data_IF_674443979064
#
_entry.id   IF_674443979064
#
_cell.length_a   1.000
_cell.length_b   1.000
_cell.length_c   1.000
_cell.angle_alpha   90.00
_cell.angle_beta   90.00
_cell.angle_gamma   90.00
#
_symmetry.space_group_name_H-M   'P 1'
#
loop_
_entity.id
_entity.type
_entity.pdbx_description
1 polymer ?
#
# COMPACT_ATOMS: atom_id res chain seq x y z
N UNK A 1 -22.23 41.09 -29.90
CA UNK A 1 -21.57 41.60 -29.74
C UNK A 1 -21.76 42.18 -28.35
N UNK A 2 -20.91 41.90 -26.77
CA UNK A 2 -19.48 41.49 -27.12
C UNK A 2 -19.06 40.66 -25.44
N UNK A 3 -18.88 39.41 -25.60
CA UNK A 3 -18.49 38.43 -24.78
C UNK A 3 -16.98 38.87 -24.34
N UNK A 4 -16.39 40.24 -23.74
CA UNK A 4 -14.86 40.05 -23.49
C UNK A 4 -14.72 40.49 -22.17
N UNK A 5 -15.32 41.06 -21.33
CA UNK A 5 -15.04 41.66 -19.82
C UNK A 5 -14.93 40.70 -19.06
N UNK A 6 -14.92 39.09 -18.94
CA UNK A 6 -15.35 38.02 -17.90
C UNK A 6 -14.15 37.31 -17.87
N UNK A 7 -12.73 37.00 -18.62
CA UNK A 7 -11.51 36.43 -18.12
C UNK A 7 -10.32 37.05 -17.91
N UNK A 8 -10.44 38.28 -18.26
CA UNK A 8 -9.38 38.82 -17.33
C UNK A 8 -9.48 39.07 -15.66
N UNK A 9 -10.19 39.26 -15.16
CA UNK A 9 -10.41 38.91 -13.73
C UNK A 9 -9.55 37.42 -13.01
N UNK A 10 -10.10 36.72 -13.50
CA UNK A 10 -10.05 34.83 -13.45
C UNK A 10 -8.72 34.39 -13.32
N UNK A 11 -7.76 34.82 -14.33
CA UNK A 11 -6.48 34.73 -14.85
C UNK A 11 -5.84 35.88 -13.92
N UNK A 12 -6.20 37.01 -13.23
CA UNK A 12 -5.26 37.71 -12.63
C UNK A 12 -5.34 37.30 -11.16
N UNK A 13 -6.26 36.64 -10.78
CA UNK A 13 -6.66 36.00 -9.12
C UNK A 13 -5.71 34.47 -9.33
N UNK A 14 -6.23 34.14 -10.70
CA UNK A 14 -4.83 32.74 -10.33
C UNK A 14 -3.70 32.97 -10.67
N UNK A 15 -3.00 33.84 -11.06
CA UNK A 15 -1.79 34.50 -11.12
C UNK A 15 -1.21 34.76 -9.95
N UNK A 16 -1.82 35.50 -8.76
CA UNK A 16 -1.86 35.88 -7.61
C UNK A 16 -1.81 35.05 -6.83
N UNK A 17 -2.41 33.56 -6.52
CA UNK A 17 -2.24 32.52 -5.79
C UNK A 17 -1.18 31.93 -5.99
N UNK A 18 -0.74 31.46 -7.41
CA UNK A 18 0.19 30.73 -8.01
C UNK A 18 1.80 31.28 -7.76
N UNK A 19 1.77 32.94 -7.67
CA UNK A 19 2.90 33.80 -7.20
C UNK A 19 3.04 33.65 -5.54
N UNK A 20 1.90 33.44 -4.83
CA UNK A 20 1.73 33.19 -3.41
C UNK A 20 1.97 32.21 -2.31
N UNK A 21 1.92 30.87 -3.35
CA UNK A 21 2.22 29.71 -3.37
C UNK A 21 3.89 29.31 -3.20
N UNK A 22 3.79 30.53 -4.61
CA UNK A 22 5.66 29.95 -5.21
C UNK A 22 6.18 31.27 -3.57
N UNK A 23 5.89 32.12 -3.18
CA UNK A 23 6.59 33.30 -2.73
C UNK A 23 6.51 32.58 -0.82
N UNK A 24 5.58 31.31 -0.74
CA UNK A 24 5.51 30.72 0.60
C UNK A 24 6.62 29.94 0.27
N UNK A 25 6.89 28.91 -0.58
CA UNK A 25 7.84 28.01 -1.10
C UNK A 25 9.17 28.26 -1.05
N UNK A 26 9.54 30.16 -1.44
CA UNK A 26 10.76 30.65 -1.11
C UNK A 26 11.02 31.06 0.37
N UNK A 27 10.08 31.05 1.00
CA UNK A 27 9.68 31.77 2.25
C UNK A 27 10.95 30.57 3.30
N UNK A 28 11.65 31.35 3.75
CA UNK A 28 13.06 30.70 4.85
C UNK A 28 12.40 29.71 5.75
N UNK A 29 11.07 30.69 6.34
CA UNK A 29 10.29 29.74 7.78
C UNK A 29 9.39 28.53 6.98
N UNK A 30 9.10 28.45 5.79
CA UNK A 30 8.54 27.06 5.25
C UNK A 30 9.07 26.47 5.03
N UNK A 31 10.80 26.63 4.15
CA UNK A 31 11.39 25.27 4.44
C UNK A 31 11.98 25.15 5.23
N UNK A 32 12.10 25.75 6.82
CA UNK A 32 12.61 25.67 7.81
C UNK A 32 11.40 24.52 8.63
N UNK A 33 10.12 24.81 8.22
CA UNK A 33 9.21 23.86 9.08
C UNK A 33 9.34 22.81 8.11
N UNK A 34 9.32 22.64 6.50
CA UNK A 34 9.62 21.56 5.89
C UNK A 34 10.80 20.39 6.32
N UNK A 35 12.22 21.29 6.43
CA UNK A 35 12.84 20.27 7.23
C UNK A 35 12.57 19.98 8.61
N UNK A 36 12.08 20.92 9.27
CA UNK A 36 11.37 20.42 10.65
C UNK A 36 10.05 19.06 10.85
N UNK A 37 9.57 19.19 9.69
CA UNK A 37 8.09 17.81 9.58
C UNK A 37 9.76 16.08 9.21
N UNK A 38 10.20 16.73 8.06
CA UNK A 38 11.26 15.79 7.37
C UNK A 38 12.28 15.41 8.72
N UNK A 39 12.65 16.38 9.92
CA UNK A 39 13.12 15.98 11.28
C UNK A 39 12.56 15.63 12.12
N UNK A 40 11.42 15.73 12.06
CA UNK A 40 10.05 15.19 13.40
C UNK A 40 9.44 13.77 12.37
N UNK A 41 9.60 13.53 11.47
CA UNK A 41 9.53 12.02 10.55
C UNK A 41 10.66 11.37 11.02
N UNK A 42 12.08 11.92 11.39
CA UNK A 42 13.60 11.24 12.30
C UNK A 42 13.28 10.86 13.58
N UNK A 43 12.29 11.48 14.04
CA UNK A 43 12.23 11.34 15.37
C UNK A 43 11.17 10.35 15.65
N UNK A 44 10.93 9.36 15.42
CA UNK A 44 10.23 8.07 15.55
C UNK A 44 10.89 6.88 16.39
N UNK A 45 10.22 6.16 16.72
CA UNK A 45 11.11 5.09 17.96
C UNK A 45 12.28 4.28 16.64
N UNK A 46 11.95 4.12 15.45
CA UNK A 46 12.63 3.54 14.11
C UNK A 46 13.66 4.23 14.26
N UNK A 47 13.83 5.55 13.95
CA UNK A 47 15.21 6.02 14.41
C UNK A 47 16.24 5.75 14.89
N UNK A 48 15.91 5.16 16.04
CA UNK A 48 17.02 5.30 17.04
C UNK A 48 17.08 2.97 16.76
N UNK A 49 16.18 1.80 16.22
CA UNK A 49 16.44 0.82 16.07
C UNK A 49 17.70 0.45 15.73
N UNK A 50 18.59 -0.45 16.38
CA UNK A 50 19.21 -1.30 15.47
C UNK A 50 18.84 -2.51 14.26
N UNK A 51 20.00 -2.66 13.45
CA UNK A 51 19.87 -3.36 12.49
C UNK A 51 19.00 -5.00 13.35
N UNK A 52 19.29 -5.65 14.48
CA UNK A 52 18.74 -6.72 15.08
C UNK A 52 17.37 -6.36 15.18
N UNK A 53 16.66 -5.12 16.08
CA UNK A 53 15.38 -4.55 16.28
C UNK A 53 14.78 -4.46 14.90
N UNK A 54 15.32 -3.72 14.25
CA UNK A 54 14.41 -3.69 12.97
C UNK A 54 13.83 -5.03 12.51
N UNK A 55 14.84 -6.06 11.88
CA UNK A 55 14.02 -7.53 11.26
C UNK A 55 13.53 -8.10 12.45
N UNK A 56 13.34 -8.07 13.84
CA UNK A 56 12.49 -8.20 15.06
C UNK A 56 11.09 -7.52 14.82
N UNK A 57 11.32 -6.71 14.40
CA UNK A 57 10.16 -5.76 14.22
C UNK A 57 9.27 -6.16 13.21
N UNK A 58 9.99 -6.13 11.94
CA UNK A 58 9.65 -7.07 10.65
C UNK A 58 9.13 -8.32 11.22
N UNK A 59 9.33 -9.01 11.92
CA UNK A 59 9.03 -10.43 11.40
C UNK A 59 8.06 -10.44 12.56
N UNK A 60 7.77 -9.78 13.56
CA UNK A 60 6.77 -9.45 14.54
C UNK A 60 5.39 -9.44 13.90
N UNK A 61 4.38 -10.23 14.33
CA UNK A 61 3.00 -9.95 14.30
C UNK A 61 2.13 -10.14 15.72
N UNK A 62 1.26 -9.27 15.86
CA UNK A 62 -0.34 -9.52 16.53
C UNK A 62 -1.33 -10.80 16.26
N UNK A 63 -0.48 -11.81 16.02
CA UNK A 63 -1.40 -13.01 15.32
C UNK A 63 -2.46 -13.54 16.06
N UNK A 64 -2.88 -12.54 17.34
CA UNK A 64 -4.10 -13.24 18.21
C UNK A 64 -5.04 -12.29 17.94
N UNK A 65 -4.86 -11.25 17.07
CA UNK A 65 -6.10 -10.47 16.89
C UNK A 65 -6.63 -10.52 16.06
N UNK A 66 -6.12 -11.72 15.15
CA UNK A 66 -7.12 -11.89 14.05
C UNK A 66 -7.61 -13.55 14.33
N UNK A 67 -8.84 -13.67 15.21
CA UNK A 67 -8.97 -15.23 15.47
C UNK A 67 -9.01 -16.35 14.28
N UNK A 68 -9.59 -16.14 12.79
CA UNK A 68 -9.90 -16.68 11.47
C UNK A 68 -9.24 -15.83 10.95
N UNK A 69 -7.54 -16.15 10.87
CA UNK A 69 -6.79 -15.64 9.78
C UNK A 69 -6.89 -16.83 8.33
N UNK A 70 -6.86 -17.06 7.42
CA UNK A 70 -6.89 -17.79 6.04
C UNK A 70 -6.24 -17.23 4.45
N UNK A 71 -5.59 -17.70 4.74
CA UNK A 71 -4.73 -17.96 3.10
C UNK A 71 -5.74 -17.55 1.94
N UNK A 72 -5.73 -16.48 1.62
CA UNK A 72 -6.39 -16.88 -0.44
C UNK A 72 -4.96 -16.98 -1.28
N UNK A 73 -5.23 -17.33 -2.04
CA UNK A 73 -4.13 -18.00 -3.29
C UNK A 73 -3.48 -19.08 -2.86
N UNK A 74 -2.28 -19.52 -4.02
CA UNK A 74 -1.46 -20.00 -3.46
C UNK A 74 -0.97 -20.74 -4.86
N UNK A 75 0.46 -21.35 -5.27
CA UNK A 75 0.91 -21.94 -6.35
C UNK A 75 1.83 -22.52 -4.78
N UNK A 76 2.47 -23.80 -5.14
CA UNK A 76 3.28 -24.85 -4.38
C UNK A 76 4.68 -24.58 -5.07
N UNK A 77 5.66 -23.56 -4.58
CA UNK A 77 7.00 -23.66 -6.04
C UNK A 77 8.14 -24.77 -5.03
N UNK A 78 8.75 -25.70 -6.09
CA UNK A 78 9.42 -27.03 -5.44
C UNK A 78 11.23 -26.32 -6.04
N UNK A 79 12.07 -25.86 -4.98
CA UNK A 79 13.07 -25.26 -5.39
C UNK A 79 13.88 -25.25 -4.29
N UNK A 80 15.57 -25.10 -4.30
CA UNK A 80 16.10 -25.06 -3.25
C UNK A 80 16.03 -26.12 -2.09
N UNK A 81 15.84 -27.60 -2.17
CA UNK A 81 15.16 -27.99 -1.36
C UNK A 81 14.41 -27.34 -0.07
N UNK A 82 12.91 -26.52 -0.78
CA UNK A 82 11.66 -25.99 0.04
C UNK A 82 11.05 -26.21 -0.63
N UNK A 83 9.98 -26.66 -0.12
CA UNK A 83 8.02 -26.88 -1.18
C UNK A 83 7.91 -26.17 -0.14
N UNK A 84 7.65 -24.68 -0.54
CA UNK A 84 6.54 -23.46 -0.16
C UNK A 84 5.39 -22.70 -0.77
N UNK A 85 4.50 -22.36 -0.31
CA UNK A 85 3.47 -21.83 -0.30
C UNK A 85 3.76 -20.25 -1.41
N UNK A 86 3.54 -19.78 -2.28
CA UNK A 86 3.90 -18.71 -2.33
C UNK A 86 2.75 -17.97 -3.56
N UNK A 87 2.64 -17.10 -3.94
CA UNK A 87 1.61 -15.68 -4.31
C UNK A 87 0.21 -15.66 -3.63
N UNK A 88 -0.04 -15.74 -2.29
CA UNK A 88 -0.88 -16.36 -0.80
C UNK A 88 -0.72 -15.18 -0.07
N UNK A 89 -2.02 -14.27 0.06
CA UNK A 89 -2.02 -13.43 1.51
C UNK A 89 -2.93 -13.82 2.13
N UNK A 90 -2.89 -13.57 3.53
CA UNK A 90 -3.51 -13.34 4.72
C UNK A 90 -4.84 -12.55 4.78
N UNK A 91 -5.87 -13.37 4.98
CA UNK A 91 -7.58 -11.96 5.28
C UNK A 91 -7.77 -12.57 6.45
N UNK A 92 -8.04 -11.72 6.95
CA UNK A 92 -8.90 -11.58 8.54
C UNK A 92 -10.04 -11.89 8.30
N UNK A 93 -10.58 -12.84 8.77
CA UNK A 93 -12.72 -13.35 8.35
C UNK A 93 -13.17 -13.21 9.84
N UNK A 94 -12.74 -12.79 10.54
CA UNK A 94 -13.33 -12.22 12.01
C UNK A 94 -14.67 -11.60 11.27
N UNK A 95 -15.67 -11.94 12.16
CA UNK A 95 -17.30 -11.14 11.66
C UNK A 95 -17.36 -9.69 11.32
N UNK A 96 -16.70 -8.75 11.86
CA UNK A 96 -16.88 -7.85 11.43
C UNK A 96 -16.28 -7.05 10.59
N UNK A 97 -14.63 -7.26 10.07
CA UNK A 97 -13.77 -7.23 8.68
C UNK A 97 -13.68 -8.03 7.59
N UNK A 98 -14.20 -9.65 7.57
CA UNK A 98 -14.32 -10.60 6.58
C UNK A 98 -14.70 -9.43 5.53
N UNK A 99 -14.55 -9.82 4.27
CA UNK A 99 -14.63 -9.64 3.22
C UNK A 99 -16.45 -10.18 3.12
N UNK A 100 -17.40 -9.34 2.58
CA UNK A 100 -18.56 -9.74 2.74
C UNK A 100 -18.88 -10.87 1.53
N UNK A 101 -19.67 -12.29 1.82
CA UNK A 101 -19.58 -13.53 0.88
C UNK A 101 -20.31 -12.59 -0.40
N UNK A 102 -20.17 -12.72 -1.86
CA UNK A 102 -20.98 -12.60 -2.83
C UNK A 102 -21.21 -10.70 -2.97
N UNK A 103 -20.65 -9.84 -2.07
CA UNK A 103 -20.49 -8.50 -1.87
C UNK A 103 -19.78 -7.74 -1.72
N UNK A 104 -18.02 -8.24 -2.24
CA UNK A 104 -17.03 -7.44 -1.86
C UNK A 104 -15.80 -6.80 -2.82
N UNK A 105 -15.85 -5.72 -2.39
CA UNK A 105 -14.44 -5.04 -3.08
C UNK A 105 -13.12 -5.53 -2.84
N UNK A 106 -12.19 -5.65 -4.13
CA UNK A 106 -10.72 -6.25 -3.67
C UNK A 106 -10.04 -5.69 -4.73
N UNK A 107 -8.65 -4.91 -3.96
CA UNK A 107 -8.07 -4.26 -5.10
C UNK A 107 -6.71 -5.11 -5.08
N UNK A 108 -6.19 -5.66 -6.37
CA UNK A 108 -5.05 -6.31 -6.13
C UNK A 108 -4.20 -5.71 -7.42
N UNK A 109 -3.08 -5.29 -6.79
CA UNK A 109 -1.87 -4.41 -7.18
C UNK A 109 -0.58 -5.68 -7.55
N UNK A 110 0.25 -5.34 -8.78
CA UNK A 110 0.97 -6.22 -9.06
C UNK A 110 0.81 -7.76 -9.04
N UNK A 111 -0.08 -7.64 -9.86
CA UNK A 111 -0.34 -9.41 -9.89
C UNK A 111 1.17 -9.97 -10.68
N UNK A 112 1.24 -9.61 -11.93
CA UNK A 112 2.20 -10.45 -13.13
C UNK A 112 2.04 -11.46 -13.22
N UNK A 113 1.12 -11.67 -13.95
CA UNK A 113 0.10 -13.50 -14.62
C UNK A 113 0.30 -14.19 -13.32
N UNK A 114 -0.20 -13.96 -11.75
CA UNK A 114 -0.22 -14.76 -10.90
C UNK A 114 -1.62 -14.63 -10.21
N UNK A 115 -2.82 -15.12 -10.83
CA UNK A 115 -4.31 -14.76 -10.92
C UNK A 115 -4.62 -15.76 -9.59
N UNK A 116 -4.15 -16.32 -8.62
CA UNK A 116 -4.14 -17.55 -7.99
C UNK A 116 -5.17 -16.57 -6.90
N UNK A 117 -4.57 -15.71 -6.23
CA UNK A 117 -5.03 -14.53 -5.28
C UNK A 117 -6.56 -14.44 -5.63
N UNK A 118 -6.21 -13.47 -6.52
CA UNK A 118 -7.63 -12.67 -7.43
C UNK A 118 -8.96 -13.96 -7.96
N UNK A 119 -8.50 -14.91 -8.52
CA UNK A 119 -9.42 -15.79 -8.80
C UNK A 119 -9.91 -16.54 -7.10
N UNK A 120 -9.43 -16.50 -6.30
CA UNK A 120 -10.03 -17.12 -4.98
C UNK A 120 -10.92 -16.21 -3.81
N UNK A 121 -10.30 -14.71 -4.47
CA UNK A 121 -11.46 -13.76 -4.22
C UNK A 121 -12.54 -13.76 -5.12
N UNK A 122 -12.40 -14.02 -5.92
CA UNK A 122 -13.27 -13.88 -7.16
C UNK A 122 -14.49 -15.13 -6.88
N UNK A 123 -14.11 -16.33 -6.67
CA UNK A 123 -14.65 -17.39 -6.52
C UNK A 123 -15.33 -17.49 -4.74
N UNK A 124 -14.52 -16.20 -3.99
CA UNK A 124 -15.84 -16.12 -2.85
C UNK A 124 -16.72 -14.94 -3.07
N UNK A 125 -16.53 -14.42 -4.03
CA UNK A 125 -17.64 -13.86 -4.80
C UNK A 125 -17.36 -11.77 -4.85
N UNK A 126 -15.98 -11.47 -4.71
CA UNK A 126 -15.67 -10.32 -4.58
C UNK A 126 -15.58 -9.91 -6.33
N UNK A 127 -15.56 -8.90 -6.77
CA UNK A 127 -15.30 -8.09 -7.58
C UNK A 127 -13.82 -7.41 -7.08
N UNK A 128 -13.36 -8.00 -8.19
CA UNK A 128 -11.80 -7.94 -7.70
C UNK A 128 -10.93 -7.26 -9.02
N UNK A 129 -10.85 -6.46 -8.95
CA UNK A 129 -9.47 -5.11 -9.79
C UNK A 129 -8.51 -5.18 -9.51
N UNK A 130 -7.65 -6.08 -10.55
CA UNK A 130 -6.62 -6.07 -10.88
C UNK A 130 -5.74 -5.64 -11.59
N UNK A 131 -4.59 -4.61 -10.99
CA UNK A 131 -3.63 -3.95 -11.63
C UNK A 131 -1.92 -4.39 -12.04
N UNK A 132 -1.70 -4.06 -12.87
CA UNK A 132 -0.18 -4.31 -13.26
C UNK A 132 0.41 -3.66 -14.40
N UNK A 133 0.89 -2.68 -14.54
CA UNK A 133 1.26 -2.37 -15.98
C UNK A 133 2.70 -3.14 -16.55
N UNK A 134 3.18 -3.82 -16.35
CA UNK A 134 4.85 -4.83 -16.50
C UNK A 134 4.10 -6.09 -17.17
N UNK A 135 2.47 -6.43 -17.28
CA UNK A 135 2.23 -7.99 -18.21
C UNK A 135 1.99 -7.50 -19.65
N UNK A 136 2.31 -6.43 -19.95
CA UNK A 136 2.26 -6.06 -21.32
C UNK A 136 1.19 -6.03 -22.25
N UNK A 137 -0.13 -6.03 -21.75
CA UNK A 137 -1.25 -5.88 -22.25
C UNK A 137 -2.32 -4.85 -21.93
N UNK A 138 -3.68 -4.67 -22.87
CA UNK A 138 -4.61 -3.73 -22.25
C UNK A 138 -5.42 -4.18 -20.98
N UNK A 139 -6.29 -3.16 -20.95
CA UNK A 139 -7.26 -3.31 -20.17
C UNK A 139 -8.03 -4.41 -20.46
N UNK A 140 -8.48 -5.25 -19.88
CA UNK A 140 -9.62 -6.68 -20.09
C UNK A 140 -10.53 -6.91 -18.64
N UNK A 141 -11.20 -7.35 -19.07
CA UNK A 141 -12.16 -8.35 -18.09
C UNK A 141 -11.45 -10.07 -18.61
N UNK A 142 -11.04 -10.40 -17.49
CA UNK A 142 -10.58 -11.61 -17.31
C UNK A 142 -12.04 -12.66 -17.21
N UNK A 143 -12.87 -12.14 -15.98
CA UNK A 143 -14.01 -12.76 -16.09
C UNK A 143 -15.57 -11.75 -15.82
N UNK A 144 -16.33 -12.15 -15.28
CA UNK A 144 -17.32 -11.59 -14.31
C UNK A 144 -16.97 -10.77 -13.23
N UNK A 145 -16.00 -11.46 -12.71
CA UNK A 145 -15.79 -10.90 -11.00
C UNK A 145 -14.42 -10.29 -11.16
N UNK A 146 -13.50 -10.25 -12.27
CA UNK A 146 -12.08 -9.65 -12.84
C UNK A 146 -12.36 -8.97 -13.25
N UNK A 147 -11.52 -7.67 -13.11
CA UNK A 147 -11.44 -6.86 -14.22
C UNK A 147 -9.98 -6.18 -14.07
N UNK A 148 -8.94 -6.34 -14.83
CA UNK A 148 -7.43 -5.94 -15.40
C UNK A 148 -7.60 -4.44 -15.84
N UNK A 149 -6.50 -3.86 -15.43
CA UNK A 149 -5.80 -2.13 -15.93
C UNK A 149 -4.47 -2.30 -16.20
N UNK A 150 -4.21 -1.91 -17.12
CA UNK A 150 -2.73 -1.98 -17.25
C UNK A 150 -2.00 -0.52 -16.38
N UNK A 151 -2.36 -0.15 -15.22
CA UNK A 151 -2.24 0.75 -14.54
C UNK A 151 -0.99 0.16 -13.25
N UNK A 152 -0.07 0.91 -12.75
CA UNK A 152 0.82 0.46 -11.80
C UNK A 152 0.15 1.95 -10.69
N UNK A 153 0.66 1.32 -9.47
CA UNK A 153 0.43 2.08 -8.50
C UNK A 153 1.51 2.70 -7.88
N UNK A 154 1.36 3.88 -7.27
CA UNK A 154 2.62 4.62 -6.65
C UNK A 154 1.85 5.82 -6.02
N UNK A 155 2.92 7.05 -5.17
CA UNK A 155 2.57 7.41 -4.46
C UNK A 155 2.25 9.44 -5.32
N UNK A 156 2.66 9.13 -6.84
CA UNK A 156 1.98 10.24 -7.45
C UNK A 156 1.55 9.70 -9.27
N UNK A 157 0.88 10.76 -9.65
CA UNK A 157 -0.11 10.48 -10.75
C UNK A 157 0.90 11.04 -11.64
N UNK A 158 1.76 9.59 -12.04
CA UNK A 158 3.08 10.14 -13.28
C UNK A 158 3.61 8.78 -13.97
N UNK A 159 4.23 9.22 -14.91
CA UNK A 159 4.75 7.96 -15.58
C UNK A 159 6.02 7.45 -15.03
N UNK A 160 5.98 6.52 -14.46
CA UNK A 160 7.17 5.86 -14.03
C UNK A 160 8.41 6.35 -14.89
N UNK A 161 9.54 6.60 -14.64
CA UNK A 161 10.52 7.42 -14.98
C UNK A 161 11.41 6.37 -15.63
N UNK A 162 11.76 4.89 -15.91
CA UNK A 162 12.41 3.82 -16.46
C UNK A 162 11.35 3.53 -17.25
N UNK A 163 10.84 2.92 -16.68
CA UNK A 163 9.91 1.73 -17.79
C UNK A 163 8.70 2.61 -18.30
N UNK A 164 7.69 3.60 -18.05
CA UNK A 164 7.06 4.76 -19.06
C UNK A 164 5.86 4.08 -18.48
N UNK A 165 5.54 3.35 -17.37
CA UNK A 165 4.66 2.67 -16.75
C UNK A 165 3.75 3.72 -16.58
N UNK A 166 2.19 3.59 -16.84
CA UNK A 166 1.38 4.68 -16.33
C UNK A 166 1.14 4.25 -14.55
N UNK A 167 1.52 5.09 -13.90
CA UNK A 167 1.66 5.22 -12.53
C UNK A 167 0.50 6.38 -11.86
N UNK A 168 -0.67 5.78 -10.79
CA UNK A 168 -1.47 6.19 -10.41
C UNK A 168 -1.66 6.11 -8.77
N UNK A 169 -1.64 7.48 -7.82
CA UNK A 169 -2.28 6.90 -6.64
C UNK A 169 -3.56 6.27 -6.52
N UNK A 170 -3.68 5.38 -5.31
CA UNK A 170 -4.69 4.50 -5.04
C UNK A 170 -6.14 5.38 -5.22
N UNK A 171 -6.08 6.46 -4.51
CA UNK A 171 -7.03 7.28 -4.68
C UNK A 171 -7.67 8.01 -5.85
N UNK A 172 -6.64 7.86 -6.48
CA UNK A 172 -6.90 8.40 -8.13
C UNK A 172 -7.45 7.03 -8.75
N UNK A 173 -7.11 6.20 -8.65
CA UNK A 173 -7.48 4.70 -8.95
C UNK A 173 -8.89 4.69 -8.54
N UNK A 174 -9.42 4.87 -7.17
CA UNK A 174 -10.50 4.59 -6.99
C UNK A 174 -11.56 6.04 -7.31
N UNK A 175 -11.50 6.75 -7.63
CA UNK A 175 -11.63 7.75 -8.18
C UNK A 175 -12.22 7.76 -9.45
N UNK A 176 -11.52 7.13 -10.61
CA UNK A 176 -11.34 6.99 -11.99
C UNK A 176 -12.78 5.42 -12.15
N UNK A 177 -12.35 4.88 -11.22
CA UNK A 177 -13.53 3.46 -11.54
C UNK A 177 -14.71 3.73 -10.77
N UNK A 178 -14.81 5.28 -9.68
CA UNK A 178 -16.11 5.74 -9.61
C UNK A 178 -17.03 5.37 -8.61
N UNK A 179 -15.67 4.20 -7.77
CA UNK A 179 -16.07 2.92 -6.79
C UNK A 179 -16.56 4.08 -5.33
N UNK A 180 -16.79 5.23 -5.30
CA UNK A 180 -17.20 5.99 -3.39
C UNK A 180 -18.28 6.08 -3.82
N UNK A 181 -18.82 5.43 -2.76
CA UNK A 181 -18.47 5.52 -1.53
C UNK A 181 -17.92 3.90 -0.45
N UNK A 182 -18.14 2.55 -1.53
CA UNK A 182 -17.86 1.81 -1.51
C UNK A 182 -16.33 1.19 -0.72
N UNK A 183 -16.62 0.53 0.15
CA UNK A 183 -15.36 0.31 1.15
C UNK A 183 -14.57 -1.01 0.00
N UNK A 184 -13.14 -1.28 -0.13
CA UNK A 184 -12.34 -2.00 -0.53
C UNK A 184 -12.08 -3.03 0.78
N UNK A 185 -12.72 -4.20 0.93
CA UNK A 185 -12.86 -4.93 1.89
C UNK A 185 -11.12 -5.67 1.80
N UNK A 186 -10.73 -5.81 0.93
CA UNK A 186 -8.76 -6.39 0.74
C UNK A 186 -8.31 -5.43 -0.34
N UNK A 187 -7.15 -5.06 0.22
CA UNK A 187 -6.83 -4.42 -1.08
C UNK A 187 -5.10 -5.10 -0.60
N UNK A 188 -4.83 -6.08 -1.87
CA UNK A 188 -3.84 -6.71 -1.90
C UNK A 188 -2.20 -5.58 -2.62
N UNK A 189 -1.39 -5.54 -2.41
CA UNK A 189 -0.23 -4.75 -2.89
C UNK A 189 1.67 -5.79 -2.89
N UNK A 190 1.74 -6.04 -4.20
CA UNK A 190 2.86 -6.15 -4.41
C UNK A 190 3.46 -5.65 -5.79
N UNK A 191 4.33 -4.32 -5.77
CA UNK A 191 4.40 -3.72 -6.69
C UNK A 191 6.25 -3.20 -6.71
N UNK A 192 6.68 -4.31 -6.36
CA UNK A 192 8.12 -4.41 -6.01
C UNK A 192 8.90 -2.70 -6.13
N UNK A 193 8.92 -2.46 -4.95
CA UNK A 193 9.45 -1.44 -4.18
C UNK A 193 8.55 -0.32 -4.13
N UNK A 194 7.44 -0.38 -4.77
CA UNK A 194 6.85 1.06 -5.03
C UNK A 194 5.74 0.96 -3.87
N UNK A 195 5.69 0.20 -2.63
CA UNK A 195 5.05 0.18 -1.71
C UNK A 195 5.51 1.29 -0.61
N UNK A 196 7.03 1.66 -0.26
CA UNK A 196 7.55 2.33 0.12
C UNK A 196 7.18 4.04 -0.15
N UNK A 197 6.35 4.49 -1.42
CA UNK A 197 6.24 6.04 -2.12
C UNK A 197 4.50 5.62 -2.16
N UNK A 198 3.88 4.46 -1.70
CA UNK A 198 2.23 4.19 -1.91
C UNK A 198 1.65 4.39 -0.96
N UNK A 199 2.37 3.61 0.32
CA UNK A 199 1.67 3.64 1.29
C UNK A 199 1.70 4.85 2.32
N UNK A 200 2.87 5.57 1.92
CA UNK A 200 3.28 6.88 2.89
C UNK A 200 1.85 7.81 1.83
N UNK A 201 2.03 8.10 1.13
CA UNK A 201 0.36 8.63 0.00
C UNK A 201 -0.70 8.48 0.44
N UNK A 202 -0.97 6.93 0.62
CA UNK A 202 -2.26 6.72 0.83
C UNK A 202 -2.50 6.78 2.33
N UNK A 203 -1.59 6.54 3.40
CA UNK A 203 -2.02 7.44 4.79
C UNK A 203 -1.76 8.61 4.73
N UNK A 204 -0.99 9.83 4.44
CA UNK A 204 -1.58 11.34 4.36
C UNK A 204 -2.74 11.88 3.46
N UNK A 205 -3.09 10.60 2.36
CA UNK A 205 -4.62 11.25 2.07
C UNK A 205 -6.19 11.04 2.59
N UNK A 206 -5.66 9.84 4.07
CA UNK A 206 -6.68 9.49 4.59
C UNK A 206 -7.32 7.88 3.69
N UNK A 207 -6.62 7.92 2.69
CA UNK A 207 -7.09 6.80 1.50
C UNK A 207 -7.49 5.46 2.53
N UNK A 208 -6.27 4.91 3.25
CA UNK A 208 -5.97 4.10 3.95
C UNK A 208 -7.32 3.75 4.90
N UNK A 209 -6.93 4.82 6.10
CA UNK A 209 -7.93 4.89 7.00
C UNK A 209 -9.96 5.05 6.79
N UNK A 210 -9.54 5.34 5.76
CA UNK A 210 -11.62 5.40 5.18
C UNK A 210 -11.83 5.06 4.56
N UNK A 211 -11.04 4.41 3.57
CA UNK A 211 -11.56 3.11 2.33
C UNK A 211 -10.87 1.88 2.20
N UNK A 212 -10.30 1.80 3.54
CA UNK A 212 -10.02 0.44 3.29
C UNK A 212 -10.03 -0.44 4.12
N UNK A 213 -10.57 -1.61 4.29
CA UNK A 213 -10.51 -2.95 5.88
C UNK A 213 -9.78 -3.59 5.87
N UNK A 214 -8.79 -4.41 4.73
CA UNK A 214 -7.77 -4.78 5.03
C UNK A 214 -6.54 -4.49 4.03
N UNK A 215 -5.31 -4.98 4.80
CA UNK A 215 -4.25 -4.09 3.74
C UNK A 215 -3.21 -5.39 3.61
N UNK A 216 -3.30 -6.20 2.69
CA UNK A 216 -1.88 -7.14 2.91
C UNK A 216 -1.20 -7.23 1.40
N UNK A 217 0.13 -6.93 1.51
CA UNK A 217 1.35 -6.26 1.21
C UNK A 217 2.45 -7.18 1.54
N UNK A 218 3.06 -7.39 -0.19
CA UNK A 218 4.14 -8.16 0.13
C UNK A 218 5.42 -6.67 -0.14
N UNK A 219 6.06 -6.35 1.40
CA UNK A 219 7.53 -5.23 1.35
C UNK A 219 8.58 -5.80 0.66
N UNK A 220 8.74 -5.21 -0.12
CA UNK A 220 10.19 -5.19 -0.88
C UNK A 220 11.09 -4.17 -0.09
N UNK A 221 12.91 -5.06 0.08
CA UNK A 221 13.86 -4.17 -0.02
C UNK A 221 15.05 -4.46 -0.40
N UNK A 222 16.41 -3.52 -0.34
CA UNK A 222 17.44 -3.93 -0.84
C UNK A 222 18.63 -4.65 -0.17
N UNK A 223 18.82 -5.97 0.04
CA UNK A 223 19.84 -6.74 0.79
C UNK A 223 21.28 -5.44 0.74
N UNK A 224 21.49 -4.81 0.25
CA UNK A 224 22.22 -3.43 0.85
C UNK A 224 21.92 -2.00 1.08
N UNK A 225 20.56 -1.91 1.30
CA UNK A 225 20.49 -0.76 1.85
C UNK A 225 20.95 -0.43 3.29
N UNK A 226 20.83 0.95 3.56
CA UNK A 226 21.40 1.17 4.19
C UNK A 226 21.02 1.26 5.66
N UNK A 227 21.48 1.21 7.00
CA UNK A 227 20.70 1.01 8.28
C UNK A 227 19.29 2.35 8.60
N UNK A 228 19.70 3.86 7.50
CA UNK A 228 18.55 4.82 7.83
C UNK A 228 17.74 4.19 6.88
N UNK A 229 17.90 3.83 5.45
CA UNK A 229 17.02 3.36 4.77
C UNK A 229 16.11 2.40 5.25
N UNK A 230 16.40 1.14 6.11
CA UNK A 230 15.98 0.38 7.19
C UNK A 230 14.69 1.21 8.13
N UNK A 231 15.78 1.69 8.51
CA UNK A 231 15.22 2.99 9.94
C UNK A 231 13.59 3.64 9.16
N UNK A 232 13.57 4.20 8.14
CA UNK A 232 12.55 4.89 7.28
C UNK A 232 11.83 3.16 6.94
N UNK A 233 11.96 2.54 6.46
CA UNK A 233 10.71 1.64 6.31
C UNK A 233 10.21 1.19 7.30
N UNK A 234 11.10 1.13 8.60
CA UNK A 234 10.37 0.39 10.24
C UNK A 234 9.48 1.76 10.33
N UNK A 235 9.87 2.86 10.33
CA UNK A 235 9.04 3.92 10.50
C UNK A 235 7.68 4.51 9.57
N UNK A 236 7.90 4.07 8.54
CA UNK A 236 6.17 3.80 8.08
C UNK A 236 5.49 2.91 8.18
N UNK A 237 6.11 1.67 8.22
CA UNK A 237 5.06 0.61 9.35
C UNK A 237 4.48 1.04 10.74
N UNK A 238 5.34 1.81 11.33
CA UNK A 238 5.14 2.07 12.91
C UNK A 238 4.03 3.25 12.59
N UNK A 239 3.70 4.03 11.79
CA UNK A 239 3.40 5.18 11.20
C UNK A 239 1.39 4.20 10.80
N UNK A 240 1.69 3.37 9.89
CA UNK A 240 0.32 2.65 9.39
C UNK A 240 -0.03 1.76 10.94
N UNK A 241 0.85 1.12 11.55
CA UNK A 241 0.47 0.75 12.93
C UNK A 241 -0.07 2.06 14.07
N UNK A 242 0.11 3.03 13.86
CA UNK A 242 -0.05 4.12 15.35
C UNK A 242 -1.74 4.16 15.11
N UNK A 243 -2.09 5.25 15.89
CA UNK A 243 -3.38 5.54 16.46
C UNK A 243 -3.83 6.57 15.10
N UNK A 244 -3.27 7.15 14.33
CA UNK A 244 -3.80 7.65 12.84
C UNK A 244 -3.67 6.94 11.97
N UNK A 245 -2.71 5.89 11.15
CA UNK A 245 -2.90 4.66 10.55
C UNK A 245 -3.78 3.80 10.62
N UNK A 246 -4.30 3.07 12.18
CA UNK A 246 -5.58 2.53 12.75
C UNK A 246 -5.07 0.73 11.82
N UNK A 247 -3.90 0.88 11.32
CA UNK A 247 -3.83 -0.76 10.82
C UNK A 247 -3.05 -2.28 11.86
N UNK A 248 -3.75 -3.13 12.44
CA UNK A 248 -3.33 -4.14 13.68
C UNK A 248 -3.05 -4.83 12.82
N UNK A 249 -1.59 -5.55 12.87
CA UNK A 249 -1.02 -6.34 11.79
C UNK A 249 -1.27 -7.52 12.71
N UNK A 250 -1.73 -8.71 11.61
CA UNK A 250 -2.07 -10.12 12.18
C UNK A 250 -1.06 -10.95 11.05
N UNK A 251 -0.64 -10.78 10.50
CA UNK A 251 0.11 -11.67 9.87
C UNK A 251 1.71 -11.04 9.66
N UNK A 252 2.64 -11.67 9.44
CA UNK A 252 3.54 -11.35 9.00
C UNK A 252 4.78 -12.92 9.18
N UNK A 253 4.97 -12.94 7.73
CA UNK A 253 5.65 -14.11 7.26
C UNK A 253 6.48 -13.65 5.92
N UNK A 254 8.39 -14.44 6.18
CA UNK A 254 8.79 -14.24 4.82
C UNK A 254 8.68 -15.06 3.71
N UNK A 255 8.62 -14.39 2.61
CA UNK A 255 8.91 -14.67 1.13
C UNK A 255 10.37 -15.52 1.25
N UNK A 256 9.69 -17.06 1.63
CA UNK A 256 10.73 -18.09 1.52
C UNK A 256 12.11 -18.19 0.32
N UNK A 257 11.49 -17.35 -1.35
CA UNK A 257 11.96 -17.26 -1.75
C UNK A 257 13.31 -16.11 -2.38
N UNK A 258 13.17 -14.93 -0.75
CA UNK A 258 13.82 -13.42 -1.26
C UNK A 258 14.76 -13.71 0.15
N UNK A 259 15.09 -15.12 0.29
CA UNK A 259 16.64 -15.17 1.22
C UNK A 259 17.44 -14.59 0.87
N UNK A 260 18.51 -14.23 1.24
CA UNK A 260 19.92 -13.62 0.79
C UNK A 260 20.80 -12.75 2.14
N UNK A 261 22.01 -12.86 2.11
CA UNK A 261 22.89 -11.99 2.99
C UNK A 261 22.18 -10.72 3.03
N UNK A 262 22.15 -9.91 4.21
CA UNK A 262 21.76 -8.26 4.64
C UNK A 262 23.19 -7.81 4.88
N UNK A 263 23.55 -6.77 4.32
CA UNK A 263 24.50 -5.96 4.80
C UNK A 263 24.40 -5.31 5.95
N UNK A 264 23.15 -4.68 6.94
CA UNK A 264 23.63 -4.03 7.96
C UNK A 264 23.13 -4.80 8.95
N UNK A 265 23.12 -6.13 8.71
CA UNK A 265 23.18 -7.45 9.64
C UNK A 265 24.73 -8.38 9.30
N UNK A 266 25.46 -7.87 8.61
CA UNK A 266 26.89 -8.14 9.02
C UNK A 266 27.01 -9.23 7.77
N UNK A 267 26.33 -9.52 6.96
CA UNK A 267 26.23 -10.45 6.02
C UNK A 267 25.79 -11.86 6.50
N UNK A 268 24.47 -11.89 7.97
CA UNK A 268 23.41 -12.98 8.03
C UNK A 268 22.66 -12.76 7.13
N UNK A 269 22.13 -14.38 6.56
CA UNK A 269 21.22 -14.39 5.84
C UNK A 269 20.06 -14.24 6.60
N UNK A 270 18.87 -13.16 5.59
CA UNK A 270 17.53 -12.81 6.20
C UNK A 270 16.68 -12.89 4.85
N UNK A 271 15.24 -12.53 5.14
CA UNK A 271 14.52 -12.50 3.81
C UNK A 271 14.25 -10.54 3.22
N UNK A 272 14.23 -10.34 2.21
CA UNK A 272 14.57 -9.12 2.05
C UNK A 272 12.45 -8.75 0.71
N UNK A 273 12.12 -9.82 0.88
CA UNK A 273 10.55 -10.13 1.23
C UNK A 273 9.95 -10.05 1.92
N UNK A 274 8.58 -9.53 2.23
CA UNK A 274 7.76 -10.06 3.48
C UNK A 274 6.21 -9.71 3.19
N UNK A 275 5.85 -10.86 3.94
CA UNK A 275 4.09 -10.90 3.83
C UNK A 275 3.63 -10.36 4.87
N UNK A 276 3.30 -9.25 4.64
CA UNK A 276 2.74 -8.78 5.70
C UNK A 276 1.06 -8.35 5.38
N UNK A 277 0.09 -8.19 7.02
CA UNK A 277 -1.48 -8.32 6.22
C UNK A 277 -1.70 -7.38 7.98
N UNK A 278 -2.77 -7.13 7.61
CA UNK A 278 -3.11 -6.07 8.73
C UNK A 278 -4.88 -5.53 8.47
N UNK A 279 -5.66 -5.26 9.66
CA UNK A 279 -6.66 -5.18 9.48
C UNK A 279 -7.01 -3.54 10.13
N UNK A 280 -7.85 -2.98 9.64
CA UNK A 280 -8.13 -1.15 10.01
C UNK A 280 -8.94 -1.71 10.92
N UNK A 281 -8.70 -1.50 12.29
CA UNK A 281 -9.28 -1.28 13.56
C UNK A 281 -10.74 -0.31 13.74
N UNK A 282 -10.45 0.45 12.68
CA UNK A 282 -11.80 1.70 12.70
C UNK A 282 -13.49 0.57 12.53
N UNK A 283 -13.28 -0.51 11.66
CA UNK A 283 -14.04 -1.43 10.91
C UNK A 283 -14.02 -2.59 12.02
N UNK A 284 -13.47 -2.74 13.20
CA UNK A 284 -13.53 -4.11 13.93
C UNK A 284 -14.52 -4.44 14.63
N UNK A 285 -14.81 -3.01 15.41
CA UNK A 285 -15.91 -3.33 16.39
C UNK A 285 -16.75 -1.90 16.26
N UNK A 286 -16.85 -1.74 15.64
CA UNK A 286 -18.26 -0.47 14.84
C UNK A 286 -19.60 -0.88 15.31
N UNK A 287 -19.96 -1.31 16.25
CA UNK A 287 -21.14 -1.53 17.01
C UNK A 287 -21.04 -0.10 17.78
N UNK A 288 -21.18 0.91 17.19
CA UNK A 288 -21.96 2.26 17.80
C UNK A 288 -22.53 2.60 16.84
N UNK A 289 -23.29 2.50 15.93
CA UNK A 289 -24.55 2.47 15.38
C UNK A 289 -25.70 2.06 14.60
N UNK A 290 -26.21 1.66 15.63
CA UNK A 290 -27.45 1.12 15.43
C UNK A 290 -28.12 1.64 16.62
N UNK A 291 -29.60 2.28 16.02
CA UNK A 291 -30.23 3.12 16.56
C UNK A 291 -30.05 4.37 16.36
#
# INVERSE_FOLDING_TARGET
MNVRRVCWVGLATLVSVLIAISLLKMNPKFNQFQTLVDLAETQTAAGNMSAGEIFRYLHWTNGTSCSFAVDFGYWVWNGGGVAAPDGHKAVCLDQFISPVYDNCLVYSFGINNQWTFDEAMAKFGCQVYSFDPSMGVGDYDRSQHIHFYNLGLSGKNEAHPTTKWNMKTASSIYQMLGHHPTLIDVLKMDVEFSEWDAIPQMLRSGFLADTVKQLAVEIHFNANDTLETFRRYAGILQDLESSTGRFVRFSSRPNPWLKRPISILGGREDYVGMELTWYNSRFYNSSSVII
#
